data_IF_933179346556
#
_entry.id   IF_933179346556
#
_cell.length_a   1.000
_cell.length_b   1.000
_cell.length_c   1.000
_cell.angle_alpha   90.00
_cell.angle_beta   90.00
_cell.angle_gamma   90.00
#
_symmetry.space_group_name_H-M   'P 1'
#
loop_
_entity.id
_entity.type
_entity.pdbx_description
1 polymer ?
#
# COMPACT_ATOMS: atom_id res chain seq x y z
N UNK A 1 -13.58 -0.79 -17.89
CA UNK A 1 -13.09 -0.14 -16.97
C UNK A 1 -11.45 0.00 -16.96
N UNK A 2 -10.88 0.81 -17.64
CA UNK A 2 -9.71 1.20 -17.36
C UNK A 2 -9.11 1.64 -15.87
N UNK A 3 -8.86 1.00 -15.16
CA UNK A 3 -8.06 1.19 -13.60
C UNK A 3 -6.99 2.22 -13.98
N UNK A 4 -7.18 3.43 -14.06
CA UNK A 4 -6.11 4.39 -13.59
C UNK A 4 -5.41 4.47 -13.12
N UNK A 5 -4.10 4.49 -13.03
CA UNK A 5 -3.16 3.47 -12.22
C UNK A 5 -2.73 4.31 -10.73
N UNK A 6 -3.64 4.43 -9.43
CA UNK A 6 -3.50 5.45 -8.51
C UNK A 6 -1.90 5.16 -7.96
N UNK A 7 -1.21 4.98 -8.38
CA UNK A 7 0.63 5.08 -7.84
C UNK A 7 1.26 6.55 -8.53
N UNK A 8 0.58 7.28 -9.22
CA UNK A 8 1.01 8.77 -9.46
C UNK A 8 0.46 9.42 -8.10
N UNK A 9 -0.74 8.75 -7.57
CA UNK A 9 -1.15 9.47 -6.17
C UNK A 9 -0.21 9.26 -4.92
N UNK A 10 0.60 8.14 -5.01
CA UNK A 10 1.25 7.67 -4.48
C UNK A 10 2.80 7.70 -4.18
N UNK A 11 3.09 8.65 -5.32
CA UNK A 11 4.52 9.06 -5.23
C UNK A 11 5.78 8.24 -5.00
N UNK A 12 5.72 6.76 -6.07
CA UNK A 12 6.89 6.13 -5.58
C UNK A 12 8.13 6.47 -5.59
N UNK A 13 9.12 6.51 -5.02
CA UNK A 13 10.56 6.28 -5.17
C UNK A 13 11.10 6.17 -6.52
N UNK A 14 11.85 6.85 -7.27
CA UNK A 14 12.22 7.26 -8.58
C UNK A 14 13.62 6.23 -8.92
N UNK A 15 14.21 6.34 -7.70
CA UNK A 15 14.99 5.87 -7.68
C UNK A 15 15.54 4.83 -6.50
N UNK A 16 16.69 3.83 -7.02
CA UNK A 16 17.50 2.95 -6.20
C UNK A 16 16.57 1.60 -6.04
N UNK A 17 16.39 0.60 -4.70
CA UNK A 17 15.83 -0.71 -4.54
C UNK A 17 14.33 -0.38 -4.46
N UNK A 18 14.44 0.43 -3.39
CA UNK A 18 12.41 0.91 -3.06
C UNK A 18 11.69 1.49 -3.51
N UNK A 19 11.91 0.97 -5.08
CA UNK A 19 10.93 1.99 -5.69
C UNK A 19 9.63 1.59 -6.02
N UNK A 20 9.26 0.21 -5.43
CA UNK A 20 8.07 -0.05 -4.51
C UNK A 20 7.67 0.59 -3.01
N UNK A 21 7.97 1.37 -2.74
CA UNK A 21 7.53 2.15 -1.52
C UNK A 21 7.36 3.65 -2.24
N UNK A 22 6.50 4.24 -1.13
CA UNK A 22 5.98 5.35 -1.54
C UNK A 22 6.87 6.42 -0.78
N UNK A 23 7.27 7.32 -1.06
CA UNK A 23 7.92 8.73 -0.66
C UNK A 23 6.92 9.78 0.83
N UNK A 24 5.23 9.48 0.97
CA UNK A 24 4.58 9.34 1.65
C UNK A 24 5.27 9.69 3.39
N UNK A 25 4.78 10.10 4.28
CA UNK A 25 5.26 9.65 5.39
C UNK A 25 4.74 8.57 6.03
N UNK A 26 6.10 8.00 6.87
CA UNK A 26 6.00 6.55 7.00
C UNK A 26 4.70 5.97 8.05
N UNK A 27 4.35 7.17 8.69
CA UNK A 27 2.18 6.66 9.18
C UNK A 27 1.68 7.76 8.80
N UNK A 28 0.99 7.33 7.90
CA UNK A 28 -0.10 8.50 7.05
C UNK A 28 -1.33 8.62 7.40
N UNK A 29 -1.73 8.32 9.08
CA UNK A 29 -2.55 8.44 9.93
C UNK A 29 -2.51 9.38 10.83
N UNK A 30 -1.47 9.34 11.31
CA UNK A 30 -0.81 10.53 12.57
C UNK A 30 -0.05 11.78 12.05
N UNK A 31 0.55 11.14 10.65
CA UNK A 31 1.48 12.49 10.29
C UNK A 31 0.62 13.24 8.99
N UNK A 32 0.78 14.26 8.96
CA UNK A 32 0.18 15.31 7.98
C UNK A 32 0.90 15.30 6.65
N UNK A 33 -0.31 14.85 5.71
CA UNK A 33 0.19 14.98 4.24
C UNK A 33 0.44 16.10 3.70
N UNK A 34 1.58 16.97 3.23
CA UNK A 34 1.30 18.06 2.93
C UNK A 34 0.90 18.32 1.31
N UNK A 35 0.16 18.79 1.42
CA UNK A 35 -0.65 19.30 -0.10
C UNK A 35 -0.01 19.57 -1.49
N UNK A 36 0.91 20.65 -0.68
CA UNK A 36 1.70 21.29 -1.89
C UNK A 36 2.80 20.20 -2.37
N UNK A 37 3.54 19.51 -1.62
CA UNK A 37 4.29 18.36 -1.96
C UNK A 37 3.74 16.96 -2.24
N UNK A 38 2.27 16.81 -2.04
CA UNK A 38 1.92 15.35 -2.63
C UNK A 38 0.09 16.33 -3.30
N UNK A 39 0.16 16.61 -3.97
CA UNK A 39 -0.72 17.68 -4.55
C UNK A 39 -1.99 16.39 -5.09
N UNK A 40 -1.87 15.24 -5.49
CA UNK A 40 -2.48 14.20 -5.81
C UNK A 40 -3.10 12.94 -4.80
N UNK A 41 -2.42 13.14 -3.64
CA UNK A 41 -2.98 12.55 -2.64
C UNK A 41 -4.50 12.39 -2.16
N UNK A 42 -4.58 13.32 -2.40
CA UNK A 42 -6.06 13.64 -2.68
C UNK A 42 -7.33 13.03 -3.00
N UNK A 43 -6.50 12.89 -3.92
CA UNK A 43 -7.16 11.84 -5.22
C UNK A 43 -7.68 10.22 -4.92
N UNK A 44 -6.33 9.51 -4.12
CA UNK A 44 -6.37 7.84 -4.11
C UNK A 44 -7.38 7.88 -3.48
N UNK A 45 -8.02 6.57 -4.47
CA UNK A 45 -8.85 5.96 -3.81
C UNK A 45 -8.15 4.42 -2.79
N UNK A 46 -8.99 4.46 -1.84
CA UNK A 46 -8.47 2.96 -1.02
C UNK A 46 -9.14 2.73 -0.65
N UNK A 47 -9.00 1.23 0.07
CA UNK A 47 -10.10 0.65 1.06
C UNK A 47 -9.08 0.09 2.47
N UNK A 48 -9.73 0.42 3.77
CA UNK A 48 -9.55 0.03 5.02
C UNK A 48 -9.67 -1.44 5.46
N UNK A 49 -9.01 -1.93 6.25
CA UNK A 49 -9.79 -3.56 6.80
C UNK A 49 -8.88 -3.66 8.53
N UNK A 50 -9.11 -3.58 9.37
CA UNK A 50 -8.94 -4.03 10.41
C UNK A 50 -8.95 -5.57 10.90
N UNK A 51 -8.06 -6.31 10.57
CA UNK A 51 -7.61 -7.85 10.83
C UNK A 51 -7.58 -7.98 12.24
N UNK A 52 -8.64 -8.99 12.80
CA UNK A 52 -8.02 -9.75 14.12
C UNK A 52 -7.52 -11.10 13.85
N UNK A 53 -6.83 -11.51 14.87
CA UNK A 53 -6.30 -13.01 14.82
C UNK A 53 -7.55 -13.51 14.20
N UNK A 54 -7.01 -14.75 13.38
CA UNK A 54 -7.28 -15.39 12.68
C UNK A 54 -7.99 -15.12 11.33
N UNK A 55 -8.09 -13.62 10.69
CA UNK A 55 -8.61 -13.13 9.85
C UNK A 55 -7.41 -13.50 8.74
N UNK A 56 -8.02 -13.35 7.00
CA UNK A 56 -6.95 -13.81 5.99
C UNK A 56 -7.48 -12.43 5.04
N UNK A 57 -6.41 -11.97 4.68
CA UNK A 57 -6.52 -10.45 4.02
C UNK A 57 -5.82 -10.91 2.65
N UNK A 58 -6.53 -10.97 1.34
CA UNK A 58 -5.95 -11.56 -0.16
C UNK A 58 -5.53 -9.68 -0.30
N UNK A 59 -4.66 -10.01 -0.77
CA UNK A 59 -3.74 -8.52 -1.45
C UNK A 59 -3.37 -9.16 -2.82
N UNK A 60 -4.06 -8.96 -3.99
CA UNK A 60 -3.62 -8.27 -5.53
C UNK A 60 -2.01 -8.10 -5.58
N UNK A 61 -1.73 -9.33 -6.71
CA UNK A 61 -0.27 -8.64 -6.93
C UNK A 61 0.14 -7.55 -7.00
N UNK A 62 1.34 -6.24 -7.03
CA UNK A 62 1.40 -4.98 -7.19
C UNK A 62 0.51 -3.93 -6.34
N UNK A 63 -0.45 -4.45 -5.36
CA UNK A 63 -1.03 -3.18 -4.70
C UNK A 63 -0.58 -3.15 -3.48
N UNK A 64 -0.61 -1.59 -3.57
CA UNK A 64 0.15 -0.64 -2.44
C UNK A 64 -0.68 -0.95 -1.67
N UNK A 65 -0.40 -1.37 -0.34
CA UNK A 65 -0.69 -1.36 1.06
C UNK A 65 0.34 -0.66 2.04
N UNK A 66 -0.78 -0.41 3.15
CA UNK A 66 0.24 0.38 4.65
C UNK A 66 -0.74 -0.47 5.28
N UNK A 67 -0.16 -0.38 6.49
CA UNK A 67 -0.25 -1.42 7.19
C UNK A 67 0.01 -0.71 8.90
N UNK A 68 -0.56 -0.82 9.97
CA UNK A 68 -0.33 -0.09 11.10
C UNK A 68 -0.79 -1.09 11.91
N UNK A 69 0.10 -1.25 12.76
CA UNK A 69 -0.49 -2.61 14.48
C UNK A 69 -0.89 -1.50 15.40
N UNK A 70 -1.98 -2.20 15.63
CA UNK A 70 -2.56 -1.06 17.01
C UNK A 70 -1.97 -1.60 18.58
N UNK A 71 -2.48 -2.81 18.41
CA UNK A 71 -0.66 -3.52 19.63
C UNK A 71 0.09 -4.29 19.09
N UNK A 72 0.47 -4.99 19.90
CA UNK A 72 1.54 -6.14 19.58
C UNK A 72 0.97 -7.15 19.03
N UNK A 73 1.25 -7.53 17.52
CA UNK A 73 0.65 -8.53 16.43
C UNK A 73 2.13 -9.53 16.03
N UNK A 74 1.73 -10.74 15.50
CA UNK A 74 1.78 -11.32 14.64
C UNK A 74 1.69 -11.59 13.49
N UNK A 75 1.83 -11.72 11.90
CA UNK A 75 1.17 -11.86 11.03
C UNK A 75 1.94 -12.78 10.14
N UNK A 76 1.49 -13.91 9.46
CA UNK A 76 2.21 -14.44 8.16
C UNK A 76 1.88 -13.99 7.12
N UNK A 77 2.73 -13.87 5.90
CA UNK A 77 2.69 -13.47 4.74
C UNK A 77 2.88 -14.51 3.90
N UNK A 78 1.70 -15.31 2.76
CA UNK A 78 2.39 -16.06 1.83
C UNK A 78 2.27 -16.03 0.20
N UNK A 79 3.50 -15.41 0.07
CA UNK A 79 3.67 -14.89 -1.50
C UNK A 79 3.48 -16.09 -2.87
N UNK A 80 2.23 -15.65 -2.92
CA UNK A 80 2.03 -17.04 -4.58
C UNK A 80 2.75 -16.41 -5.65
N UNK A 81 3.18 -17.14 -6.33
CA UNK A 81 3.60 -17.32 -7.69
C UNK A 81 2.58 -17.99 -8.54
N UNK A 82 1.85 -17.10 -9.59
CA UNK A 82 1.19 -17.63 -10.89
C UNK A 82 2.32 -18.54 -11.25
N UNK A 83 1.72 -19.82 -11.82
CA UNK A 83 2.09 -20.85 -12.53
C UNK A 83 1.66 -20.73 -13.85
N UNK A 84 3.04 -20.74 -14.44
CA UNK A 84 2.46 -20.15 -16.40
C UNK A 84 2.15 -22.07 -17.02
N UNK A 85 1.27 -22.26 -16.79
CA UNK A 85 0.68 -23.27 -17.70
C UNK A 85 1.55 -23.20 -18.81
N UNK A 86 2.47 -24.15 -19.68
CA UNK A 86 2.70 -24.47 -21.08
C UNK A 86 1.91 -25.26 -21.55
#
# INVERSE_FOLDING_TARGET
MKKTSQEKCLYPLQRGILTNNSTLPTDILTEPIDPERYPLYKEAIYSEAILNAGDALFLPSNWWHFIKNYEVTASIAHFLKKQRNS
#
